data_IF_237402911088
#
_entry.id   IF_237402911088
#
_cell.length_a   1.000
_cell.length_b   1.000
_cell.length_c   1.000
_cell.angle_alpha   90.00
_cell.angle_beta   90.00
_cell.angle_gamma   90.00
#
_symmetry.space_group_name_H-M   'P 1'
#
loop_
_entity.id
_entity.type
_entity.pdbx_description
1 polymer ?
#
# COMPACT_ATOMS: atom_id res chain seq x y z
N UNK A 1 5.95 40.27 39.83
CA UNK A 1 5.29 39.01 40.20
C UNK A 1 5.06 38.52 38.75
N UNK A 2 5.66 37.52 38.73
CA UNK A 2 6.13 36.65 37.39
C UNK A 2 5.20 35.54 37.08
N UNK A 3 4.87 36.09 35.52
CA UNK A 3 4.73 35.36 34.28
C UNK A 3 3.45 34.32 34.44
N UNK A 4 2.38 34.32 33.83
CA UNK A 4 1.17 33.57 33.21
C UNK A 4 1.44 33.33 31.84
N UNK A 5 2.13 32.38 31.49
CA UNK A 5 2.10 31.56 30.13
C UNK A 5 2.30 29.49 30.29
N UNK A 6 0.73 29.55 30.72
CA UNK A 6 0.18 28.26 30.30
C UNK A 6 -0.13 28.27 29.00
N UNK A 7 1.10 27.60 28.15
CA UNK A 7 1.49 26.96 27.41
C UNK A 7 0.12 25.56 27.47
N UNK A 8 -1.20 25.74 26.85
CA UNK A 8 -1.72 24.20 26.47
C UNK A 8 -0.95 23.66 25.24
N UNK A 9 -0.57 22.91 25.46
CA UNK A 9 0.14 21.75 24.22
C UNK A 9 -1.26 21.19 23.76
N UNK A 10 -2.48 21.60 23.07
CA UNK A 10 -2.59 20.83 22.40
C UNK A 10 -2.16 19.75 21.36
N UNK A 11 -2.79 18.98 22.04
CA UNK A 11 -2.11 17.58 21.37
C UNK A 11 -3.35 16.90 19.90
N UNK A 12 -3.12 17.47 19.03
CA UNK A 12 -3.75 17.59 17.65
C UNK A 12 -3.99 15.94 17.02
N UNK A 13 -4.77 15.28 17.90
CA UNK A 13 -4.52 13.45 17.57
C UNK A 13 -5.56 14.01 16.16
N UNK A 14 -5.51 13.38 15.57
CA UNK A 14 -5.64 13.04 13.84
C UNK A 14 -7.06 11.77 14.21
N UNK A 15 -8.09 12.18 13.84
CA UNK A 15 -9.44 11.43 14.48
C UNK A 15 -9.30 10.07 13.96
N UNK A 16 -9.37 9.24 15.20
CA UNK A 16 -9.38 8.03 14.83
C UNK A 16 -10.83 7.24 13.70
N UNK A 17 -11.77 8.52 13.46
CA UNK A 17 -12.34 8.06 12.56
C UNK A 17 -12.05 8.19 10.98
N UNK A 18 -11.17 8.40 10.68
CA UNK A 18 -10.28 9.01 9.49
C UNK A 18 -9.94 7.33 9.36
N UNK A 19 -9.04 6.86 9.91
CA UNK A 19 -8.69 5.62 9.76
C UNK A 19 -9.47 4.22 10.01
N UNK A 20 -10.87 4.64 10.74
CA UNK A 20 -12.08 3.71 10.20
C UNK A 20 -12.45 3.40 9.30
N UNK A 21 -12.50 4.64 8.56
CA UNK A 21 -13.42 4.95 6.98
C UNK A 21 -12.42 3.77 6.03
N UNK A 22 -10.97 4.76 6.06
CA UNK A 22 -9.73 3.78 5.25
C UNK A 22 -9.72 2.18 5.55
N UNK A 23 -10.21 1.77 6.92
CA UNK A 23 -10.14 0.25 7.30
C UNK A 23 -11.57 -0.39 6.43
N UNK A 24 -12.65 0.24 6.80
CA UNK A 24 -13.82 0.16 6.29
C UNK A 24 -13.61 -0.57 4.84
N UNK A 25 -13.12 0.90 4.08
CA UNK A 25 -12.86 0.54 2.16
C UNK A 25 -11.73 -0.54 2.04
N UNK A 26 -10.82 -0.61 2.68
CA UNK A 26 -9.79 -1.98 3.13
C UNK A 26 -11.12 -3.05 2.70
N UNK A 27 -11.58 -3.26 3.85
CA UNK A 27 -12.34 -4.46 3.97
C UNK A 27 -13.64 -4.91 2.70
N UNK A 28 -13.75 -3.63 2.17
CA UNK A 28 -14.50 -3.53 0.86
C UNK A 28 -13.61 -3.91 -0.17
N UNK A 29 -12.72 -3.46 -0.33
CA UNK A 29 -11.67 -4.08 -1.76
C UNK A 29 -11.29 -5.54 -1.08
N UNK A 30 -11.38 -5.84 0.14
CA UNK A 30 -10.85 -7.76 0.33
C UNK A 30 -11.95 -7.80 0.00
N UNK A 31 -12.75 -7.94 0.18
CA UNK A 31 -14.58 -8.68 -0.02
C UNK A 31 -14.33 -9.03 -1.53
N UNK A 32 -14.30 -7.85 -2.16
CA UNK A 32 -14.22 -7.84 -3.68
C UNK A 32 -13.05 -8.63 -4.62
N UNK A 33 -11.44 -8.79 -3.86
CA UNK A 33 -10.62 -9.50 -3.78
C UNK A 33 -11.27 -11.18 -4.05
N UNK A 34 -11.71 -11.50 -2.96
CA UNK A 34 -12.03 -12.96 -2.56
C UNK A 34 -13.63 -12.90 -3.56
N UNK A 35 -14.13 -12.45 -3.70
CA UNK A 35 -15.34 -12.54 -4.99
C UNK A 35 -14.70 -12.84 -6.40
N UNK A 36 -13.89 -11.96 -6.74
CA UNK A 36 -13.22 -11.85 -7.99
C UNK A 36 -12.16 -13.42 -7.99
N UNK A 37 -11.53 -13.62 -6.75
CA UNK A 37 -10.67 -14.70 -6.98
C UNK A 37 -11.43 -15.95 -6.56
N UNK A 38 -12.63 -16.20 -6.65
CA UNK A 38 -14.11 -17.46 -6.71
C UNK A 38 -14.43 -17.49 -7.96
N UNK A 39 -14.40 -15.91 -8.54
CA UNK A 39 -15.44 -16.26 -10.06
C UNK A 39 -14.58 -16.47 -11.01
N UNK A 40 -14.68 -17.01 -12.11
CA UNK A 40 -13.76 -17.78 -13.14
C UNK A 40 -14.21 -16.69 -14.06
N UNK A 41 -14.19 -15.44 -14.78
CA UNK A 41 -14.09 -14.35 -15.52
C UNK A 41 -12.79 -15.16 -16.92
N UNK A 42 -12.76 -16.31 -16.54
CA UNK A 42 -11.81 -16.76 -18.21
C UNK A 42 -10.62 -16.05 -18.26
N UNK A 43 -10.37 -15.51 -19.30
CA UNK A 43 -9.16 -14.89 -20.07
C UNK A 43 -8.88 -13.70 -19.06
N UNK A 44 -9.88 -13.12 -18.62
CA UNK A 44 -9.93 -11.77 -18.13
C UNK A 44 -9.39 -11.90 -16.83
N UNK A 45 -9.20 -13.21 -15.82
CA UNK A 45 -9.17 -13.26 -14.72
C UNK A 45 -8.00 -12.18 -14.32
N UNK A 46 -6.57 -12.64 -15.02
CA UNK A 46 -5.59 -12.08 -14.70
C UNK A 46 -5.40 -10.92 -14.07
N UNK A 47 -6.50 -10.09 -15.48
CA UNK A 47 -6.13 -8.24 -15.54
C UNK A 47 -6.83 -8.02 -14.97
N UNK A 48 -8.43 -8.31 -14.01
CA UNK A 48 -9.52 -8.47 -13.14
C UNK A 48 -8.38 -7.83 -11.80
N UNK A 49 -7.73 -9.21 -11.45
CA UNK A 49 -7.23 -9.95 -10.39
C UNK A 49 -6.04 -8.15 -9.86
N UNK A 50 -4.98 -8.22 -11.30
CA UNK A 50 -4.27 -7.27 -11.26
C UNK A 50 -4.89 -5.85 -10.85
N UNK A 51 -6.22 -5.12 -11.70
CA UNK A 51 -6.75 -3.94 -11.36
C UNK A 51 -7.32 -4.09 -9.81
N UNK A 52 -7.84 -4.74 -9.29
CA UNK A 52 -7.85 -4.75 -8.02
C UNK A 52 -6.89 -4.55 -6.93
N UNK A 53 -6.15 -5.28 -7.19
CA UNK A 53 -4.76 -5.34 -6.45
C UNK A 53 -3.89 -3.67 -6.23
N UNK A 54 -4.02 -3.08 -7.80
CA UNK A 54 -3.37 -1.76 -8.11
C UNK A 54 -4.23 -0.85 -6.75
N UNK A 55 -5.53 -0.46 -7.51
CA UNK A 55 -6.60 -0.10 -6.73
C UNK A 55 -6.51 0.07 -4.81
N UNK A 56 -6.26 -1.50 -4.52
CA UNK A 56 -5.91 -1.42 -2.86
C UNK A 56 -4.68 -1.18 -2.89
N UNK A 57 -3.27 -1.08 -3.43
CA UNK A 57 -2.38 -0.76 -2.81
C UNK A 57 -2.12 0.65 -2.80
N UNK A 58 -3.26 1.31 -4.42
CA UNK A 58 -3.31 3.08 -4.02
C UNK A 58 -4.16 3.38 -2.93
N UNK A 59 -4.72 2.97 -2.46
CA UNK A 59 -5.82 3.02 -1.35
C UNK A 59 -4.57 3.29 -0.18
N UNK A 60 -4.01 1.93 -0.02
CA UNK A 60 -3.02 1.90 1.03
C UNK A 60 -1.95 3.61 1.00
N UNK A 61 -1.29 3.47 -0.14
CA UNK A 61 -0.31 3.93 -0.03
C UNK A 61 -0.73 5.31 0.05
N UNK A 62 -2.05 6.09 -0.32
CA UNK A 62 -2.43 7.52 -0.16
C UNK A 62 -2.96 7.67 1.63
N UNK A 63 -3.42 6.80 2.16
CA UNK A 63 -3.57 6.47 3.68
C UNK A 63 -3.08 6.30 4.97
N UNK A 64 -2.19 5.21 4.52
CA UNK A 64 -1.10 4.50 5.58
C UNK A 64 -0.08 5.28 5.94
N UNK A 65 0.40 5.35 4.70
CA UNK A 65 2.11 6.21 4.13
C UNK A 65 1.86 7.64 4.61
N UNK A 66 0.36 8.19 5.13
CA UNK A 66 0.18 9.38 5.36
C UNK A 66 0.27 10.44 4.33
N UNK A 67 0.55 10.00 3.00
CA UNK A 67 0.32 11.38 2.14
C UNK A 67 -0.29 12.37 1.84
N UNK A 68 -1.54 12.24 2.77
CA UNK A 68 -2.67 13.03 2.96
C UNK A 68 -2.26 14.33 3.60
N UNK A 69 -1.66 14.26 5.06
CA UNK A 69 -1.18 15.31 5.73
C UNK A 69 0.11 15.21 6.11
N UNK A 70 1.38 14.65 5.33
CA UNK A 70 2.65 14.99 5.68
C UNK A 70 3.35 15.50 5.43
N UNK A 71 4.39 16.51 5.55
CA UNK A 71 5.21 17.41 4.64
C UNK A 71 5.77 16.71 3.23
N UNK A 72 6.19 17.07 2.60
CA UNK A 72 6.67 16.54 1.03
C UNK A 72 7.58 15.51 0.99
N UNK A 73 8.21 15.78 2.34
CA UNK A 73 9.94 14.61 2.97
C UNK A 73 9.16 13.49 3.03
N UNK A 74 8.04 12.77 3.49
CA UNK A 74 7.53 11.66 3.76
C UNK A 74 6.93 11.00 2.29
N UNK A 75 6.34 11.92 1.34
CA UNK A 75 6.03 11.80 0.18
C UNK A 75 7.16 11.03 -0.63
N UNK A 76 8.36 11.71 -0.67
CA UNK A 76 9.67 11.65 -1.53
C UNK A 76 9.63 10.01 -1.06
N UNK A 77 10.14 9.86 0.40
CA UNK A 77 10.09 8.07 0.98
C UNK A 77 9.15 7.51 0.92
N UNK A 78 8.40 7.81 0.46
CA UNK A 78 7.00 7.10 0.47
C UNK A 78 7.29 6.30 -1.19
N UNK A 79 7.52 7.12 -2.07
CA UNK A 79 7.80 6.73 -3.20
C UNK A 79 8.98 6.30 -3.67
N UNK A 80 10.31 6.53 -2.93
CA UNK A 80 11.67 5.82 -2.93
C UNK A 80 11.21 4.44 -2.24
N UNK A 81 10.26 4.22 -1.25
CA UNK A 81 9.91 2.87 -1.04
C UNK A 81 9.06 1.91 -1.83
N UNK A 82 8.46 2.46 -2.39
CA UNK A 82 7.90 1.65 -3.55
C UNK A 82 8.53 1.19 -5.09
N UNK A 83 9.19 2.24 -5.31
CA UNK A 83 10.39 2.27 -6.08
C UNK A 83 11.58 1.01 -5.90
N UNK A 84 12.10 1.31 -4.36
CA UNK A 84 13.27 0.08 -3.99
C UNK A 84 12.06 -1.04 -4.31
N UNK A 85 10.55 -1.02 -3.79
CA UNK A 85 9.62 -2.50 -3.72
C UNK A 85 9.66 -3.24 -4.91
N UNK A 86 9.52 -2.03 -6.73
CA UNK A 86 9.61 -2.66 -7.44
C UNK A 86 11.11 -3.04 -7.92
N UNK A 87 12.39 -2.91 -7.62
CA UNK A 87 13.73 -2.82 -7.51
C UNK A 87 13.79 -4.37 -7.40
N UNK A 88 13.21 -4.55 -5.91
CA UNK A 88 13.46 -5.85 -5.38
C UNK A 88 12.58 -7.06 -6.05
N UNK A 89 11.70 -6.33 -6.36
CA UNK A 89 10.29 -7.63 -6.97
C UNK A 89 10.90 -8.14 -8.06
N UNK A 90 11.93 -6.90 -9.53
CA UNK A 90 12.23 -7.62 -10.58
C UNK A 90 13.65 -8.46 -10.49
N UNK A 91 14.50 -7.80 -9.54
CA UNK A 91 15.39 -8.44 -9.09
C UNK A 91 15.38 -9.92 -8.88
N UNK A 92 14.52 -10.28 -7.87
CA UNK A 92 13.82 -10.99 -7.40
C UNK A 92 13.24 -12.39 -8.25
N UNK A 93 12.11 -11.77 -9.41
CA UNK A 93 11.86 -12.57 -10.06
C UNK A 93 13.00 -12.82 -10.58
N UNK A 94 13.71 -12.23 -11.91
CA UNK A 94 15.13 -12.52 -12.42
C UNK A 94 15.99 -13.51 -11.72
N UNK A 95 16.33 -13.47 -10.60
CA UNK A 95 17.14 -14.11 -9.71
C UNK A 95 16.43 -15.78 -9.79
N UNK A 96 14.91 -15.95 -9.69
CA UNK A 96 14.39 -17.37 -9.80
C UNK A 96 14.45 -17.79 -11.40
N UNK A 97 13.98 -16.91 -12.13
CA UNK A 97 14.27 -17.11 -13.49
C UNK A 97 16.04 -17.85 -13.83
N UNK A 98 16.46 -17.22 -13.55
CA UNK A 98 18.50 -17.23 -13.51
C UNK A 98 18.74 -18.88 -13.41
N UNK A 99 18.07 -18.88 -12.11
CA UNK A 99 18.25 -20.51 -11.13
C UNK A 99 17.75 -21.34 -11.51
N UNK A 100 15.89 -21.03 -12.87
CA UNK A 100 15.37 -22.38 -13.58
C UNK A 100 16.14 -22.73 -14.75
N UNK A 101 16.94 -21.61 -15.39
CA UNK A 101 18.24 -21.92 -16.77
C UNK A 101 19.33 -22.65 -16.03
N UNK A 102 19.63 -21.97 -14.98
CA UNK A 102 20.96 -22.85 -14.73
C UNK A 102 20.97 -25.05 -14.05
N UNK A 103 19.80 -25.14 -13.57
CA UNK A 103 19.36 -26.60 -13.62
C UNK A 103 18.68 -27.09 -14.73
N UNK A 104 19.59 -27.82 -15.53
CA UNK A 104 19.41 -28.14 -16.82
C UNK A 104 18.64 -29.47 -17.07
N UNK A 105 17.60 -29.69 -18.07
CA UNK A 105 17.29 -30.83 -18.10
C UNK A 105 18.23 -32.62 -17.57
N UNK A 106 17.63 -32.85 -16.66
CA UNK A 106 18.00 -34.30 -16.21
C UNK A 106 17.94 -34.94 -17.64
#
# INVERSE_FOLDING_TARGET
MAEQHHEEHHIHITPVSTYLMVFAGLMVLLALTLYVGYTDFGTFNKTVTLIVAITKASLIMYFFMHLRHSSGLVWVFGLLGFFFFIILLLIGMGDYAARGTIQGPL
#
